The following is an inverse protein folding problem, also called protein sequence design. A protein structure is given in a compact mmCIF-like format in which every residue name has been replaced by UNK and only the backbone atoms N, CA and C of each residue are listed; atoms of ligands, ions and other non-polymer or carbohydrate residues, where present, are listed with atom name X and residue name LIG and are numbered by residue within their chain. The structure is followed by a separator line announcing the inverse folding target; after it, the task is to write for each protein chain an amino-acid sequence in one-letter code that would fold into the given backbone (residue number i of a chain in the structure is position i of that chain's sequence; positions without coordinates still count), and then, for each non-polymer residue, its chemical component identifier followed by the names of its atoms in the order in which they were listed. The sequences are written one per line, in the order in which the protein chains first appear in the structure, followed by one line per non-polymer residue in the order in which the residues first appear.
data_IF_929486497514
#
_entry.id   IF_929486497514
#
_cell.length_a   1.000
_cell.length_b   1.000
_cell.length_c   1.000
_cell.angle_alpha   90.00
_cell.angle_beta   90.00
_cell.angle_gamma   90.00
#
_symmetry.space_group_name_H-M   'P 1'
#
loop_
_entity.id
_entity.type
_entity.pdbx_description
1 polymer ?
#
# COMPACT_ATOMS: atom_id res chain seq x y z
N UNK A 1 11.47 -1.43 -26.30
CA UNK A 1 12.78 -1.12 -25.86
C UNK A 1 12.22 -1.30 -24.34
N UNK A 2 12.80 -2.36 -23.75
CA UNK A 2 12.91 -2.34 -22.20
C UNK A 2 13.62 -1.04 -21.95
N UNK A 3 12.68 0.02 -21.15
CA UNK A 3 13.34 1.30 -20.71
C UNK A 3 13.37 1.28 -19.28
N UNK A 4 15.13 1.07 -18.18
CA UNK A 4 15.33 1.06 -16.92
C UNK A 4 14.61 2.59 -15.94
N UNK A 5 14.78 2.05 -15.09
CA UNK A 5 14.65 3.21 -14.11
C UNK A 5 14.89 5.04 -14.30
N UNK A 6 15.88 5.03 -15.47
CA UNK A 6 16.65 6.04 -16.24
C UNK A 6 16.12 6.81 -16.96
N UNK A 7 15.22 6.18 -17.65
CA UNK A 7 13.97 6.74 -18.35
C UNK A 7 12.90 7.47 -18.11
N UNK A 8 12.48 7.52 -16.70
CA UNK A 8 11.27 8.12 -15.91
C UNK A 8 11.92 9.52 -15.56
N UNK A 9 13.28 9.37 -15.01
CA UNK A 9 14.14 10.76 -14.60
C UNK A 9 14.51 11.30 -15.49
N UNK A 10 14.56 11.50 -17.12
CA UNK A 10 14.28 11.93 -18.08
C UNK A 10 13.01 13.27 -18.25
N UNK A 11 11.88 12.32 -17.77
CA UNK A 11 10.86 13.34 -17.91
C UNK A 11 10.54 14.49 -17.40
N UNK A 12 11.24 14.94 -16.24
CA UNK A 12 12.01 16.65 -15.59
C UNK A 12 12.71 17.38 -16.64
N UNK A 13 13.51 16.69 -17.26
CA UNK A 13 14.34 17.63 -18.06
C UNK A 13 13.34 17.97 -19.69
N UNK A 14 12.18 17.10 -19.82
CA UNK A 14 11.53 17.25 -20.96
C UNK A 14 10.71 18.56 -20.63
N UNK A 15 10.11 17.92 -19.27
CA UNK A 15 8.65 19.43 -18.86
C UNK A 15 9.79 20.86 -18.70
N UNK A 16 11.43 20.59 -18.06
CA UNK A 16 11.85 22.20 -17.97
C UNK A 16 12.02 22.74 -19.63
N UNK A 17 12.30 21.96 -21.03
CA UNK A 17 12.35 22.22 -22.16
C UNK A 17 11.02 22.20 -22.52
N UNK A 18 10.40 21.59 -22.24
CA UNK A 18 8.80 22.19 -22.44
C UNK A 18 8.83 23.51 -22.23
N UNK A 19 8.48 23.82 -21.34
CA UNK A 19 8.65 25.28 -20.57
C UNK A 19 8.82 26.36 -21.11
N UNK A 20 10.47 25.91 -21.09
CA UNK A 20 11.36 27.11 -22.05
C UNK A 20 11.02 27.35 -23.15
N UNK A 21 10.58 26.02 -23.85
CA UNK A 21 10.25 26.26 -25.34
C UNK A 21 8.68 27.16 -25.76
N UNK A 22 7.68 27.24 -24.53
CA UNK A 22 6.54 27.52 -24.69
C UNK A 22 6.47 29.15 -23.79
N UNK A 23 7.14 29.41 -22.96
CA UNK A 23 7.57 30.87 -22.28
C UNK A 23 8.30 31.67 -23.56
N UNK A 24 9.37 30.52 -24.66
CA UNK A 24 9.68 31.72 -25.68
C UNK A 24 9.10 32.32 -26.75
N UNK A 25 8.09 31.37 -26.98
CA UNK A 25 6.59 31.41 -27.80
C UNK A 25 6.13 33.25 -28.01
N UNK A 26 5.99 33.38 -26.91
CA UNK A 26 5.43 34.90 -27.07
C UNK A 26 6.28 35.96 -27.11
N UNK A 27 7.62 35.97 -26.75
CA UNK A 27 8.27 36.58 -26.80
C UNK A 27 9.17 36.71 -28.13
N UNK A 28 8.90 35.72 -28.87
CA UNK A 28 9.33 35.85 -30.43
C UNK A 28 8.50 36.33 -30.95
N UNK A 29 6.98 36.65 -31.05
CA UNK A 29 5.63 36.90 -31.66
C UNK A 29 6.00 38.70 -31.38
N UNK A 30 6.36 39.08 -29.81
CA UNK A 30 6.25 40.11 -29.85
C UNK A 30 7.52 41.17 -30.52
N UNK A 31 8.79 40.19 -30.83
CA UNK A 31 9.79 41.11 -31.07
C UNK A 31 10.29 40.78 -33.00
N UNK A 32 9.29 40.00 -33.77
CA UNK A 32 9.65 39.72 -35.08
C UNK A 32 8.71 40.91 -36.00
N UNK A 33 8.98 40.61 -37.29
CA UNK A 33 7.87 41.26 -38.30
C UNK A 33 6.92 39.81 -38.04
N UNK A 34 5.87 40.62 -38.62
CA UNK A 34 4.57 39.21 -38.89
C UNK A 34 5.11 38.17 -39.43
N UNK A 35 5.40 38.55 -40.67
CA UNK A 35 6.14 37.11 -41.42
C UNK A 35 7.03 36.12 -41.23
N UNK A 36 8.16 36.59 -41.05
CA UNK A 36 9.31 35.34 -39.85
C UNK A 36 8.85 35.21 -39.06
N UNK A 37 8.15 36.18 -37.66
CA UNK A 37 7.76 35.65 -36.72
C UNK A 37 6.82 34.78 -36.54
N UNK A 38 6.52 34.15 -37.76
CA UNK A 38 5.00 33.40 -37.41
C UNK A 38 5.76 31.65 -38.23
N UNK A 39 6.61 32.52 -38.68
CA UNK A 39 6.99 30.49 -39.37
C UNK A 39 8.44 30.07 -37.99
N UNK A 40 8.82 31.06 -37.33
CA UNK A 40 9.93 30.68 -36.37
C UNK A 40 9.09 29.94 -35.02
N UNK A 41 7.77 31.09 -34.50
CA UNK A 41 7.37 30.56 -33.79
C UNK A 41 6.18 29.04 -34.47
N UNK A 42 5.87 28.58 -35.63
CA UNK A 42 5.43 27.30 -36.14
C UNK A 42 6.37 26.31 -35.24
N UNK A 43 7.32 26.61 -35.71
CA UNK A 43 8.67 25.56 -35.74
C UNK A 43 8.79 25.38 -34.35
N UNK A 44 8.98 26.32 -33.68
CA UNK A 44 9.11 26.16 -32.25
C UNK A 44 7.77 25.41 -31.75
N UNK A 45 6.85 25.75 -31.64
CA UNK A 45 5.08 25.07 -31.45
C UNK A 45 5.57 23.28 -31.83
N UNK A 46 5.84 23.45 -33.13
CA UNK A 46 6.38 21.92 -33.48
C UNK A 46 6.68 21.38 -32.18
N UNK A 47 8.70 21.49 -32.47
CA UNK A 47 8.82 21.23 -31.35
C UNK A 47 8.54 20.74 -29.62
N UNK A 48 7.92 21.99 -29.22
CA UNK A 48 7.32 21.50 -28.07
C UNK A 48 6.34 20.35 -27.97
N UNK A 49 5.56 20.71 -29.10
CA UNK A 49 4.58 19.53 -29.32
C UNK A 49 5.08 17.60 -29.14
N UNK A 50 6.61 17.98 -29.94
CA UNK A 50 7.10 16.76 -30.10
C UNK A 50 7.59 16.26 -28.54
N UNK A 51 7.93 17.24 -27.82
CA UNK A 51 8.63 16.94 -26.33
C UNK A 51 6.91 17.02 -25.50
N UNK A 52 6.02 17.02 -25.80
CA UNK A 52 5.25 17.11 -25.03
C UNK A 52 4.57 15.42 -25.17
N UNK A 53 4.51 15.22 -26.30
CA UNK A 53 4.62 13.82 -26.72
C UNK A 53 5.59 12.78 -26.37
N UNK A 54 6.49 13.05 -26.21
CA UNK A 54 7.82 12.15 -25.64
C UNK A 54 7.54 12.04 -23.63
N UNK A 55 6.92 13.39 -23.38
CA UNK A 55 6.86 12.94 -21.89
C UNK A 55 5.37 12.23 -21.57
N UNK A 56 4.33 12.60 -22.83
CA UNK A 56 2.93 11.20 -22.49
C UNK A 56 3.78 9.72 -22.67
N UNK A 57 4.87 9.98 -23.28
CA UNK A 57 5.54 7.92 -23.54
C UNK A 57 6.20 7.41 -22.42
N UNK A 58 6.54 8.60 -21.65
CA UNK A 58 7.77 8.29 -20.42
C UNK A 58 6.63 8.17 -19.33
N UNK A 59 5.47 8.53 -19.39
CA UNK A 59 4.47 8.33 -18.64
C UNK A 59 3.80 6.79 -18.63
N UNK A 60 3.79 6.46 -19.95
CA UNK A 60 3.20 5.53 -20.51
C UNK A 60 4.22 4.45 -20.04
N UNK A 61 5.49 3.89 -20.34
CA UNK A 61 6.77 3.49 -20.16
C UNK A 61 6.89 3.18 -18.68
N UNK A 62 6.70 4.57 -17.28
CA UNK A 62 6.47 3.79 -16.36
C UNK A 62 5.15 3.49 -15.80
N UNK A 63 4.29 3.18 -16.28
CA UNK A 63 2.92 2.46 -16.10
C UNK A 63 2.90 1.08 -16.67
N UNK A 64 4.01 0.79 -17.53
CA UNK A 64 3.83 -0.82 -18.34
C UNK A 64 5.45 -0.91 -17.05
N UNK A 65 6.78 -0.24 -16.57
CA UNK A 65 7.69 -0.88 -15.68
C UNK A 65 6.88 -0.98 -14.69
N UNK A 66 5.50 -0.56 -14.02
CA UNK A 66 5.35 -0.13 -12.76
C UNK A 66 4.05 -2.55 -12.91
N UNK A 67 3.30 -2.41 -14.11
CA UNK A 67 2.86 -3.63 -14.64
C UNK A 67 3.85 -4.34 -14.58
N UNK A 68 4.65 -4.81 -15.71
CA UNK A 68 6.01 -5.38 -15.66
C UNK A 68 6.64 -5.84 -14.34
N UNK A 69 6.82 -4.93 -13.52
CA UNK A 69 7.68 -5.16 -12.39
C UNK A 69 6.97 -6.68 -11.49
N UNK A 70 7.60 -7.63 -12.16
CA UNK A 70 7.45 -9.12 -11.55
C UNK A 70 8.63 -9.74 -11.03
N UNK A 71 8.84 -8.79 -9.82
CA UNK A 71 9.92 -9.44 -8.60
C UNK A 71 9.51 -10.63 -7.93
N UNK A 72 9.74 -11.40 -8.25
CA UNK A 72 9.50 -13.20 -7.33
C UNK A 72 10.05 -12.90 -5.84
N UNK A 73 10.73 -12.15 -5.87
CA UNK A 73 11.39 -12.11 -3.74
C UNK A 73 10.60 -11.13 -3.42
N UNK A 74 9.96 -11.59 -2.51
CA UNK A 74 9.02 -11.11 -1.55
C UNK A 74 9.87 -9.97 -0.44
N UNK A 75 9.50 -8.90 -0.24
CA UNK A 75 10.36 -8.09 0.84
C UNK A 75 10.57 -8.85 2.40
N UNK A 76 11.57 -9.03 3.54
CA UNK A 76 11.82 -9.56 4.47
C UNK A 76 10.86 -8.58 5.20
N UNK A 77 10.34 -9.46 6.24
CA UNK A 77 9.51 -9.00 7.55
C UNK A 77 8.31 -8.46 6.68
N UNK A 78 8.00 -7.97 5.20
CA UNK A 78 6.60 -7.33 5.44
C UNK A 78 6.83 -5.78 4.70
N UNK A 79 8.30 -5.30 5.04
CA UNK A 79 8.39 -4.07 4.90
C UNK A 79 7.75 -3.56 3.71
N UNK A 80 7.58 -2.15 3.79
CA UNK A 80 7.85 -0.97 2.30
C UNK A 80 8.34 -1.41 1.31
N UNK A 81 7.83 -1.93 0.18
CA UNK A 81 8.24 -1.99 -0.97
C UNK A 81 9.17 -0.75 -1.68
N UNK A 82 10.15 -1.26 -2.49
CA UNK A 82 11.19 -0.14 -3.06
C UNK A 82 10.20 0.19 -4.24
N UNK A 83 9.69 -0.34 -5.00
CA UNK A 83 8.94 -0.19 -6.02
C UNK A 83 7.82 1.35 -5.40
N UNK A 84 7.19 1.17 -4.25
CA UNK A 84 5.72 2.27 -3.82
C UNK A 84 7.29 3.46 -3.42
N UNK A 85 8.22 3.31 -2.39
CA UNK A 85 8.93 4.64 -2.46
C UNK A 85 9.15 5.21 -4.01
N UNK A 86 9.79 4.34 -4.99
CA UNK A 86 10.31 4.83 -5.92
C UNK A 86 8.79 5.94 -6.72
N UNK A 87 7.92 5.24 -6.79
CA UNK A 87 6.19 5.77 -7.34
C UNK A 87 5.68 6.71 -6.76
N UNK A 88 5.62 7.12 -5.29
CA UNK A 88 5.00 7.77 -4.74
C UNK A 88 5.90 8.96 -4.49
N UNK A 89 7.48 8.97 -4.72
CA UNK A 89 8.71 10.04 -4.37
C UNK A 89 9.00 10.75 -6.31
N UNK A 90 8.34 9.96 -7.42
CA UNK A 90 8.40 10.32 -8.78
C UNK A 90 7.07 10.85 -9.30
N UNK A 91 5.96 10.34 -8.56
CA UNK A 91 4.33 11.57 -7.88
C UNK A 91 4.99 12.60 -7.22
N UNK A 92 5.56 12.49 -6.55
CA UNK A 92 5.73 13.71 -5.95
C UNK A 92 6.46 15.09 -6.65
N UNK A 93 7.20 14.76 -7.66
CA UNK A 93 7.87 15.40 -8.31
C UNK A 93 7.14 15.56 -9.75
N UNK A 94 6.66 14.70 -10.16
CA UNK A 94 5.95 15.33 -11.16
C UNK A 94 4.64 15.96 -11.00
N UNK A 95 3.87 16.44 -9.45
CA UNK A 95 3.06 17.32 -9.04
C UNK A 95 3.50 18.65 -9.23
N UNK A 96 5.20 18.68 -8.95
CA UNK A 96 5.62 20.26 -8.88
C UNK A 96 5.70 20.69 -10.23
N UNK A 97 5.06 19.63 -11.60
CA UNK A 97 5.42 20.15 -12.86
C UNK A 97 3.23 19.83 -13.33
N UNK A 98 2.51 20.19 -12.45
CA UNK A 98 1.10 19.93 -12.41
C UNK A 98 0.37 20.45 -13.66
N UNK A 99 0.60 22.29 -13.41
CA UNK A 99 0.19 22.82 -14.48
C UNK A 99 0.48 22.28 -15.75
N UNK A 100 1.75 22.47 -16.15
CA UNK A 100 2.90 22.03 -17.84
C UNK A 100 2.09 20.44 -17.65
N UNK A 101 1.76 19.85 -17.33
CA UNK A 101 1.30 18.21 -17.48
C UNK A 101 0.31 18.18 -17.38
N UNK A 102 -0.74 18.92 -17.00
CA UNK A 102 -2.08 19.29 -17.41
C UNK A 102 -2.56 19.61 -18.80
N UNK A 103 -1.73 20.92 -19.11
CA UNK A 103 -1.46 21.12 -20.64
C UNK A 103 -1.18 20.03 -21.48
N UNK A 104 0.33 19.67 -21.29
CA UNK A 104 0.30 18.42 -21.89
C UNK A 104 -0.36 17.31 -22.18
N UNK A 105 -1.16 16.71 -21.19
CA UNK A 105 -1.94 15.83 -21.53
C UNK A 105 -3.41 16.42 -22.05
N UNK A 106 -3.67 17.70 -21.96
CA UNK A 106 -4.85 18.32 -22.28
C UNK A 106 -4.56 18.40 -24.15
N UNK A 107 -3.71 19.05 -24.34
CA UNK A 107 -3.23 18.65 -25.77
C UNK A 107 -2.90 17.32 -26.59
N UNK A 108 -2.79 16.60 -26.12
CA UNK A 108 -2.21 15.30 -26.21
C UNK A 108 -3.46 14.33 -26.27
N UNK A 109 -4.90 14.25 -26.01
CA UNK A 109 -5.86 13.77 -25.35
C UNK A 109 -5.79 12.60 -25.86
N UNK A 110 -5.37 12.66 -27.50
CA UNK A 110 -5.90 11.72 -28.83
C UNK A 110 -4.76 10.57 -28.67
N UNK A 111 -3.63 10.89 -28.34
CA UNK A 111 -2.59 10.15 -28.70
C UNK A 111 -2.62 9.04 -26.87
N UNK A 112 -2.89 9.92 -25.83
CA UNK A 112 -3.18 9.13 -24.45
C UNK A 112 -4.21 8.27 -25.03
N UNK A 113 -5.10 8.41 -25.42
CA UNK A 113 -6.26 7.31 -25.56
C UNK A 113 -5.44 6.52 -26.75
N UNK A 114 -4.67 6.51 -27.47
CA UNK A 114 -4.42 5.52 -28.95
C UNK A 114 -2.87 4.37 -27.59
N UNK A 115 -2.50 4.87 -27.04
CA UNK A 115 -1.76 4.48 -26.04
C UNK A 115 -2.39 3.33 -24.80
N UNK A 116 -3.45 4.46 -24.48
CA UNK A 116 -3.99 3.51 -23.62
C UNK A 116 -5.51 2.42 -24.08
N UNK A 117 -5.78 2.43 -25.74
CA UNK A 117 -6.23 1.25 -26.12
C UNK A 117 -5.77 0.43 -26.33
N UNK A 118 -4.28 0.35 -27.28
CA UNK A 118 -3.03 -0.40 -27.49
C UNK A 118 -2.66 -1.37 -26.05
N UNK A 119 -3.12 -1.05 -24.60
CA UNK A 119 -3.04 -1.62 -23.46
C UNK A 119 -3.49 -2.82 -23.29
N UNK A 120 -5.02 -2.86 -23.47
CA UNK A 120 -6.40 -3.54 -23.25
C UNK A 120 -6.02 -4.90 -24.76
N UNK A 121 -4.99 -5.64 -24.33
CA UNK A 121 -4.77 -7.00 -25.65
C UNK A 121 -5.36 -8.50 -24.63
N UNK A 122 -5.90 -7.94 -23.50
CA UNK A 122 -6.46 -9.63 -22.66
C UNK A 122 -8.22 -9.91 -23.27
N UNK A 123 -8.10 -11.32 -23.55
CA UNK A 123 -9.12 -11.89 -23.75
C UNK A 123 -11.01 -10.67 -22.87
N UNK A 124 -12.00 -10.54 -23.48
CA UNK A 124 -12.95 -9.43 -22.93
C UNK A 124 -14.20 -10.74 -22.07
N UNK A 125 -14.08 -10.76 -20.96
CA UNK A 125 -14.89 -11.33 -19.91
C UNK A 125 -15.70 -10.39 -20.02
N UNK A 126 -17.00 -10.10 -20.37
CA UNK A 126 -18.06 -9.77 -20.31
C UNK A 126 -18.92 -9.57 -18.77
N UNK A 127 -18.38 -9.00 -18.20
CA UNK A 127 -18.99 -9.06 -16.73
C UNK A 127 -18.32 -7.34 -15.89
N UNK A 128 -18.47 -6.39 -16.19
CA UNK A 128 -18.42 -5.27 -15.37
C UNK A 128 -19.51 -3.89 -15.95
N UNK A 129 -20.50 -3.77 -15.99
CA UNK A 129 -21.62 -3.05 -16.40
C UNK A 129 -21.38 -2.05 -15.65
N UNK A 130 -20.08 -0.99 -15.64
CA UNK A 130 -20.01 -0.20 -15.06
C UNK A 130 -20.94 1.04 -15.80
N UNK A 131 -21.97 1.50 -14.69
CA UNK A 131 -23.31 2.33 -14.89
C UNK A 131 -22.70 4.02 -15.89
N UNK A 132 -22.32 4.31 -17.24
CA UNK A 132 -22.17 5.76 -17.47
C UNK A 132 -23.61 6.71 -16.76
N UNK A 133 -23.57 6.91 -15.68
CA UNK A 133 -24.60 8.33 -15.65
C UNK A 133 -23.53 9.36 -15.76
N UNK A 134 -23.47 9.85 -17.25
CA UNK A 134 -22.95 11.59 -17.50
C UNK A 134 -23.56 12.46 -16.81
N UNK A 135 -23.47 12.36 -15.33
CA UNK A 135 -23.25 13.89 -14.76
C UNK A 135 -22.42 14.99 -15.62
N UNK A 136 -22.77 15.79 -16.72
CA UNK A 136 -22.35 16.88 -16.99
C UNK A 136 -21.95 17.94 -15.94
N UNK A 137 -20.79 18.26 -15.36
CA UNK A 137 -20.06 18.72 -14.38
C UNK A 137 -19.16 18.85 -13.96
N UNK A 138 -17.93 18.44 -14.72
CA UNK A 138 -16.25 18.52 -13.98
C UNK A 138 -15.61 17.56 -14.88
N UNK A 139 -15.25 18.59 -16.11
CA UNK A 139 -13.76 17.46 -16.98
C UNK A 139 -12.97 17.48 -15.68
N UNK A 140 -12.83 15.74 -15.76
CA UNK A 140 -11.91 15.60 -14.84
C UNK A 140 -10.45 16.20 -15.48
N UNK A 141 -9.07 16.47 -14.55
CA UNK A 141 -7.92 16.63 -15.06
C UNK A 141 -7.42 15.22 -15.62
N UNK A 142 -6.80 15.60 -16.80
CA UNK A 142 -6.23 14.38 -17.74
C UNK A 142 -5.04 14.06 -16.90
N UNK A 143 -4.24 15.57 -16.14
CA UNK A 143 -3.15 14.53 -15.51
C UNK A 143 -3.46 14.15 -14.04
N UNK A 144 -4.81 14.24 -14.07
CA UNK A 144 -5.18 13.37 -12.46
C UNK A 144 -5.78 12.32 -12.83
N UNK A 145 -6.66 11.73 -13.89
CA UNK A 145 -6.20 10.72 -14.63
C UNK A 145 -5.61 9.66 -14.73
N UNK A 146 -4.05 10.23 -15.17
CA UNK A 146 -3.19 9.61 -15.42
C UNK A 146 -2.09 9.36 -13.93
N UNK A 147 -2.22 10.17 -13.07
CA UNK A 147 -1.33 9.69 -11.85
C UNK A 147 -2.27 8.93 -10.73
N UNK A 148 -3.77 9.11 -11.18
CA UNK A 148 -4.56 7.83 -10.72
C UNK A 148 -4.30 6.59 -11.06
N UNK A 149 -4.00 5.97 -12.30
CA UNK A 149 -3.95 5.21 -13.24
C UNK A 149 -2.46 4.56 -12.83
N UNK A 150 -1.62 5.49 -12.08
CA UNK A 150 -0.49 5.28 -11.54
C UNK A 150 -0.09 4.37 -10.43
N UNK A 151 -0.94 5.03 -9.11
CA UNK A 151 -1.18 5.03 -8.33
C UNK A 151 -2.04 3.26 -8.47
N UNK A 152 -2.80 3.25 -8.80
CA UNK A 152 -4.20 1.85 -8.87
C UNK A 152 -2.93 1.06 -9.66
N UNK A 153 -2.16 0.88 -10.73
CA UNK A 153 -1.37 -0.18 -11.33
C UNK A 153 -0.17 -0.03 -9.80
N UNK A 154 0.22 0.80 -9.39
CA UNK A 154 0.87 -0.05 -7.78
C UNK A 154 0.02 -0.58 -6.79
N UNK A 155 -0.94 -0.23 -6.95
CA UNK A 155 -1.82 -1.32 -5.71
C UNK A 155 -1.94 -2.84 -6.27
N UNK A 156 -2.37 -2.74 -7.58
CA UNK A 156 -2.70 -4.17 -8.09
C UNK A 156 -1.57 -4.61 -8.07
N UNK A 157 0.07 -4.18 -8.22
CA UNK A 157 0.89 -4.63 -8.36
C UNK A 157 1.44 -5.31 -6.81
N UNK A 158 1.50 -4.65 -5.85
CA UNK A 158 1.77 -4.56 -4.49
C UNK A 158 0.97 -5.89 -3.90
N UNK A 159 -0.94 -5.80 -4.69
CA UNK A 159 -1.77 -7.03 -4.22
C UNK A 159 -1.04 -8.55 -4.54
N UNK A 160 -0.28 -8.23 -6.36
CA UNK A 160 0.21 -9.36 -6.66
C UNK A 160 1.66 -10.09 -5.86
N UNK A 161 2.14 -8.40 -5.35
CA UNK A 161 3.57 -9.08 -4.95
C UNK A 161 3.20 -10.20 -3.09
N UNK A 162 2.09 -9.36 -2.82
CA UNK A 162 1.57 -9.59 -1.38
C UNK A 162 1.22 -11.22 -1.71
N UNK A 163 0.95 -11.72 -2.29
CA UNK A 163 0.60 -13.44 -2.81
C UNK A 163 1.90 -14.13 -2.80
N UNK A 164 3.04 -13.73 -2.34
CA UNK A 164 4.22 -14.71 -2.49
C UNK A 164 4.77 -14.66 -0.75
N UNK A 165 4.05 -13.81 0.26
CA UNK A 165 4.02 -14.55 1.11
C UNK A 165 3.15 -15.71 1.38
N UNK A 166 4.46 -16.57 2.12
CA UNK A 166 3.63 -18.29 2.74
C UNK A 166 2.94 -18.24 3.49
N UNK A 167 3.10 -17.04 4.67
CA UNK A 167 2.51 -16.72 5.87
C UNK A 167 1.02 -15.74 5.28
N UNK A 168 -0.44 -16.59 4.71
CA UNK A 168 -1.25 -15.31 4.75
C UNK A 168 -1.43 -13.73 5.28
N UNK A 169 -1.10 -13.64 6.99
CA UNK A 169 -0.87 -12.93 7.85
C UNK A 169 -0.12 -11.89 7.39
N UNK A 170 1.08 -12.17 7.34
CA UNK A 170 2.20 -11.01 6.27
C UNK A 170 1.85 -10.66 5.49
N UNK A 171 1.06 -11.16 4.36
CA UNK A 171 0.40 -10.20 3.37
C UNK A 171 -0.28 -9.23 3.73
N UNK A 172 -0.92 -9.43 5.03
CA UNK A 172 -1.67 -8.02 5.37
C UNK A 172 -0.66 -7.15 5.67
N UNK A 173 0.30 -7.23 6.61
CA UNK A 173 1.23 -6.60 7.04
C UNK A 173 2.33 -5.96 6.01
N UNK A 174 2.33 -6.78 4.73
CA UNK A 174 2.90 -6.12 3.49
C UNK A 174 2.31 -4.62 3.43
N UNK A 175 0.86 -5.16 3.08
CA UNK A 175 -0.24 -4.36 2.12
C UNK A 175 -0.22 -3.11 2.85
N UNK A 176 -0.58 -3.19 5.02
CA UNK A 176 -0.73 -2.28 5.51
C UNK A 176 0.55 -1.85 5.81
N UNK A 177 1.87 -2.15 5.95
CA UNK A 177 3.42 -0.97 5.26
C UNK A 177 3.18 -0.08 3.89
N UNK A 178 2.35 -0.78 2.89
CA UNK A 178 2.78 0.14 1.47
C UNK A 178 1.25 0.89 1.55
N UNK A 179 0.32 0.64 1.67
CA UNK A 179 -0.90 1.36 2.42
C UNK A 179 -0.75 2.40 2.79
N UNK A 180 -0.37 2.50 4.11
CA UNK A 180 0.13 3.39 5.05
C UNK A 180 1.04 4.52 4.42
N UNK A 181 1.64 3.92 3.57
CA UNK A 181 3.34 4.79 3.23
C UNK A 181 2.65 5.36 1.98
N UNK A 182 1.95 5.11 1.02
CA UNK A 182 1.27 5.63 -0.01
C UNK A 182 0.19 7.09 0.78
N UNK A 183 -0.34 6.55 1.74
CA UNK A 183 -1.60 7.87 2.49
C UNK A 183 -0.91 8.93 2.86
N UNK A 184 0.01 8.21 3.67
CA UNK A 184 0.96 9.30 4.01
C UNK A 184 1.90 10.61 3.00
N UNK A 185 2.10 9.50 2.05
CA UNK A 185 2.79 10.46 0.94
C UNK A 185 2.16 11.47 0.18
N UNK A 186 0.50 11.03 -0.16
CA UNK A 186 -0.45 11.73 -0.49
C UNK A 186 -0.77 12.99 0.42
N UNK A 187 -0.82 12.34 1.72
CA UNK A 187 -1.83 13.90 2.49
C UNK A 187 -0.51 14.92 2.81
N UNK A 188 1.04 14.32 2.51
CA UNK A 188 1.96 15.07 2.95
C UNK A 188 2.28 16.15 1.34
N UNK A 189 1.38 16.04 0.35
CA UNK A 189 1.42 16.57 -0.73
C UNK A 189 -0.18 17.23 -1.02
N UNK A 190 -0.10 18.36 -0.79
CA UNK A 190 -1.10 19.02 -0.76
C UNK A 190 -1.76 19.15 -2.71
N UNK A 191 -1.10 18.99 -3.41
CA UNK A 191 -0.84 18.94 -4.75
C UNK A 191 -1.40 17.42 -5.30
N UNK A 192 -0.82 16.36 -4.81
CA UNK A 192 -1.62 15.01 -5.03
C UNK A 192 -2.58 14.88 -4.46
N UNK A 193 -2.78 15.34 -2.56
CA UNK A 193 -4.25 15.25 -2.21
C UNK A 193 -5.12 15.45 -3.13
N UNK A 194 -4.88 17.02 -3.92
CA UNK A 194 -6.30 17.88 -4.49
C UNK A 194 -6.19 16.76 -6.08
N UNK A 195 -5.50 16.18 -6.37
CA UNK A 195 -5.35 15.26 -8.01
C UNK A 195 -6.13 14.31 -7.56
N UNK A 196 -5.94 13.62 -6.38
CA UNK A 196 -6.53 12.51 -5.99
C UNK A 196 -8.09 12.22 -5.00
N UNK A 197 -7.98 13.44 -4.52
CA UNK A 197 -9.64 13.82 -4.22
C UNK A 197 -9.85 12.81 -2.73
N UNK A 198 -10.39 13.51 -1.78
CA UNK A 198 -10.81 13.21 -0.23
C UNK A 198 -11.21 12.16 -0.44
N UNK A 199 -12.42 11.89 -1.18
CA UNK A 199 -12.96 10.87 -1.39
C UNK A 199 -12.22 9.52 -1.99
N UNK A 200 -11.24 9.48 -2.71
CA UNK A 200 -10.46 8.28 -2.75
C UNK A 200 -9.44 8.08 -1.73
N UNK A 201 -8.72 9.29 -1.22
CA UNK A 201 -8.11 9.29 0.21
C UNK A 201 -8.99 8.31 0.68
N UNK A 202 -10.15 8.97 1.63
CA UNK A 202 -10.63 7.75 2.43
C UNK A 202 -11.40 6.53 2.48
N UNK A 203 -11.27 6.15 0.92
CA UNK A 203 -11.69 4.93 0.39
C UNK A 203 -10.39 3.97 0.96
N UNK A 204 -9.52 4.65 0.65
CA UNK A 204 -7.87 4.06 0.47
C UNK A 204 -8.07 3.30 2.08
N UNK A 205 -8.10 4.78 2.85
CA UNK A 205 -7.58 4.70 4.32
C UNK A 205 -8.81 3.33 4.90
N UNK A 206 -9.90 3.02 4.45
CA UNK A 206 -10.53 2.11 4.95
C UNK A 206 -10.15 0.99 4.23
N UNK A 207 -9.80 0.98 2.94
CA UNK A 207 -9.12 -0.55 2.45
C UNK A 207 -7.89 -0.41 3.49
N UNK A 208 -7.19 -0.10 3.89
CA UNK A 208 -5.90 -0.33 5.05
C UNK A 208 -6.11 -0.47 6.12
N UNK A 209 -7.23 0.24 7.08
CA UNK A 209 -7.99 -0.49 7.66
C UNK A 209 -8.61 -1.91 8.13
N UNK A 210 -8.85 -2.30 6.54
CA UNK A 210 -9.38 -3.86 6.00
C UNK A 210 -8.52 -4.81 6.65
N UNK A 211 -6.96 -4.26 6.16
CA UNK A 211 -6.06 -5.43 6.28
C UNK A 211 -5.72 -5.80 7.59
N UNK A 212 -6.19 -4.74 8.37
CA UNK A 212 -5.70 -4.95 9.83
C UNK A 212 -6.91 -5.99 10.23
N UNK A 213 -8.00 -5.56 10.31
CA UNK A 213 -8.84 -6.01 10.49
C UNK A 213 -8.68 -7.87 10.22
N UNK A 214 -8.63 -8.04 8.98
CA UNK A 214 -8.22 -9.01 8.30
C UNK A 214 -6.81 -10.21 9.12
N UNK A 215 -5.46 -8.48 9.24
CA UNK A 215 -4.29 -9.89 9.93
C UNK A 215 -5.05 -10.55 11.29
N UNK A 216 -5.78 -9.26 12.00
CA UNK A 216 -6.24 -9.87 13.52
C UNK A 216 -7.00 -10.80 13.29
N UNK A 217 -7.94 -11.49 12.43
CA UNK A 217 -8.70 -12.36 12.72
C UNK A 217 -7.81 -13.83 12.08
N UNK A 218 -6.68 -12.93 10.79
CA UNK A 218 -6.29 -14.40 10.43
C UNK A 218 -5.12 -15.12 11.46
N UNK A 219 -4.65 -14.15 11.88
CA UNK A 219 -3.56 -14.88 12.91
C UNK A 219 -4.21 -15.00 14.34
N UNK A 220 -4.71 -14.22 15.03
CA UNK A 220 -5.32 -14.30 16.11
C UNK A 220 -6.88 -15.19 16.56
N UNK A 221 -6.98 -15.09 15.46
CA UNK A 221 -8.70 -16.08 15.42
C UNK A 221 -8.60 -17.45 16.33
N UNK A 222 -7.83 -18.13 15.58
CA UNK A 222 -7.17 -19.64 16.26
C UNK A 222 -6.69 -19.21 18.13
N UNK A 223 -6.06 -18.54 18.36
CA UNK A 223 -5.64 -17.96 19.92
C UNK A 223 -7.16 -17.76 20.36
N UNK A 224 -7.50 -16.91 20.07
CA UNK A 224 -8.69 -16.77 20.86
C UNK A 224 -10.07 -17.62 20.58
N UNK A 225 -10.04 -18.60 19.51
CA UNK A 225 -10.96 -19.91 19.78
C UNK A 225 -9.93 -20.68 20.88
N UNK A 226 -8.79 -21.07 21.06
CA UNK A 226 -8.20 -21.90 22.54
C UNK A 226 -8.89 -21.25 23.88
N UNK A 227 -9.45 -20.24 24.05
CA UNK A 227 -9.80 -19.38 24.72
C UNK A 227 -11.57 -18.81 25.02
N UNK A 228 -12.46 -19.73 24.16
CA UNK A 228 -13.37 -20.40 24.33
C UNK A 228 -13.96 -21.16 25.02
N UNK A 229 -15.12 -20.99 25.24
CA UNK A 229 -15.84 -22.13 26.54
C UNK A 229 -16.59 -23.37 25.38
N UNK A 230 -16.27 -23.00 24.40
CA UNK A 230 -17.70 -23.87 23.43
C UNK A 230 -17.05 -25.86 23.22
N UNK A 231 -17.47 -26.70 23.85
CA UNK A 231 -16.78 -27.95 24.11
C UNK A 231 -16.09 -28.09 25.28
N UNK A 232 -15.82 -27.08 26.27
CA UNK A 232 -15.03 -27.58 27.70
C UNK A 232 -16.35 -27.85 29.12
N UNK A 233 -17.65 -27.96 28.47
CA UNK A 233 -18.85 -28.19 29.40
C UNK A 233 -20.06 -29.37 28.65
N UNK A 234 -20.22 -30.50 29.27
CA UNK A 234 -20.68 -31.75 28.61
C UNK A 234 -21.94 -31.03 29.37
N UNK A 235 -23.11 -31.47 28.84
CA UNK A 235 -24.81 -31.27 29.06
C UNK A 235 -24.85 -31.64 30.98
N UNK A 236 -23.89 -32.02 31.17
CA UNK A 236 -24.22 -31.99 33.03
C UNK A 236 -23.49 -30.71 33.77
N UNK A 237 -22.79 -29.65 33.09
CA UNK A 237 -22.31 -28.55 33.37
C UNK A 237 -20.46 -28.73 34.08
N UNK A 238 -20.28 -30.13 33.89
CA UNK A 238 -19.06 -30.60 34.26
C UNK A 238 -17.78 -30.23 33.59
N UNK A 239 -16.48 -28.95 33.56
CA UNK A 239 -15.94 -28.88 33.13
C UNK A 239 -14.98 -29.99 32.61
N UNK A 240 -14.75 -30.53 30.82
CA UNK A 240 -13.67 -31.82 30.66
C UNK A 240 -12.12 -30.96 31.28
N UNK A 241 -11.77 -31.48 32.53
CA UNK A 241 -10.26 -31.29 32.94
C UNK A 241 -8.97 -31.50 31.69
N UNK A 242 -9.28 -32.94 31.13
CA UNK A 242 -8.57 -32.93 29.84
C UNK A 242 -8.80 -32.16 28.64
N UNK A 243 -9.11 -31.83 28.06
CA UNK A 243 -9.96 -30.56 27.18
C UNK A 243 -9.34 -29.23 27.69
N UNK A 244 -9.07 -28.86 28.65
CA UNK A 244 -8.99 -27.41 29.72
C UNK A 244 -7.63 -27.55 29.27
N UNK A 245 -6.63 -28.76 29.56
CA UNK A 245 -5.49 -28.85 29.72
C UNK A 245 -4.53 -28.91 27.93
N UNK A 246 -5.54 -29.37 27.20
CA UNK A 246 -5.24 -29.12 26.12
C UNK A 246 -5.42 -27.84 25.24
N UNK A 247 -6.21 -26.91 25.76
CA UNK A 247 -6.67 -25.54 25.35
C UNK A 247 -5.57 -24.68 25.67
N UNK A 248 -5.06 -24.65 27.26
CA UNK A 248 -3.76 -24.18 27.82
C UNK A 248 -2.17 -24.00 27.26
N UNK A 249 -2.25 -25.47 26.27
CA UNK A 249 -1.03 -26.34 25.87
C UNK A 249 -1.33 -25.61 24.09
N UNK A 250 -2.42 -25.82 23.56
CA UNK A 250 -2.79 -25.10 22.29
C UNK A 250 -2.29 -23.41 22.24
N UNK A 251 -2.98 -23.08 23.33
CA UNK A 251 -2.89 -21.25 23.07
C UNK A 251 -1.12 -21.08 23.36
N UNK A 252 -0.34 -21.71 24.59
CA UNK A 252 0.60 -21.88 24.33
C UNK A 252 1.31 -21.63 23.53
N UNK A 253 1.24 -22.57 22.83
CA UNK A 253 1.90 -23.31 21.32
C UNK A 253 1.56 -22.44 20.58
N UNK A 254 0.31 -21.61 20.05
CA UNK A 254 0.29 -21.15 18.80
C UNK A 254 0.67 -19.49 19.41
N UNK A 255 0.76 -19.03 20.58
CA UNK A 255 1.58 -17.53 20.98
C UNK A 255 2.57 -17.65 20.70
N UNK A 256 3.41 -18.92 21.31
CA UNK A 256 5.01 -19.12 20.72
C UNK A 256 5.31 -19.37 19.22
N UNK A 257 4.48 -19.85 18.82
CA UNK A 257 4.49 -19.56 17.21
C UNK A 257 4.25 -18.26 16.59
N UNK A 258 3.19 -17.66 17.00
CA UNK A 258 3.18 -16.04 16.45
C UNK A 258 4.82 -15.16 17.07
N UNK A 259 4.53 -15.29 18.40
CA UNK A 259 5.94 -14.43 18.94
C UNK A 259 7.00 -14.56 18.61
N UNK A 260 7.00 -15.82 18.22
CA UNK A 260 8.38 -16.06 17.32
C UNK A 260 8.77 -15.59 15.70
N UNK A 261 7.36 -15.84 15.34
CA UNK A 261 7.53 -15.54 13.88
C UNK A 261 7.17 -13.86 13.88
N UNK A 262 6.60 -13.26 14.29
CA UNK A 262 6.22 -12.19 13.84
C UNK A 262 6.58 -10.81 14.91
N UNK A 263 7.93 -11.37 15.38
CA UNK A 263 8.42 -10.12 16.20
C UNK A 263 9.66 -10.12 15.09
N UNK A 264 9.90 -10.59 13.93
CA UNK A 264 10.83 -11.17 12.64
C UNK A 264 10.46 -9.77 11.72
N UNK A 265 8.80 -9.60 11.81
CA UNK A 265 8.11 -8.86 10.90
C UNK A 265 8.61 -7.44 11.37
N UNK A 266 8.54 -6.30 9.95
CA UNK A 266 8.60 -4.84 9.96
C UNK A 266 7.68 -4.31 9.70
N UNK A 267 6.97 -3.18 10.87
CA UNK A 267 5.93 -2.46 10.37
C UNK A 267 6.72 -0.99 10.65
N UNK A 268 6.63 -0.61 9.52
CA UNK A 268 7.60 0.35 8.92
C UNK A 268 7.07 1.86 9.64
N UNK A 269 5.85 2.07 10.04
CA UNK A 269 4.97 3.29 11.02
C UNK A 269 4.78 3.16 12.33
N UNK A 270 5.69 3.82 12.78
CA UNK A 270 5.17 3.54 14.37
C UNK A 270 3.83 3.47 14.91
N UNK A 271 3.58 4.59 14.13
CA UNK A 271 1.77 4.70 15.20
C UNK A 271 1.25 3.59 14.58
N UNK A 272 1.14 2.60 13.07
CA UNK A 272 0.54 2.03 12.84
C UNK A 272 1.44 0.23 14.04
N UNK A 273 2.25 0.52 13.90
CA UNK A 273 2.40 -0.67 14.28
C UNK A 273 2.31 -0.66 16.20
N UNK A 274 2.22 0.81 16.96
CA UNK A 274 0.92 0.82 17.87
C UNK A 274 -0.22 0.88 18.21
N UNK A 275 -0.76 1.33 16.81
CA UNK A 275 -2.35 0.36 16.70
C UNK A 275 -2.44 -1.28 16.59
N UNK A 276 -1.31 -1.70 15.82
CA UNK A 276 -1.65 -3.17 15.82
C UNK A 276 -1.51 -3.95 16.98
N UNK A 277 -0.55 -3.65 18.13
CA UNK A 277 0.05 -3.65 19.29
C UNK A 277 -1.17 -3.42 20.28
N UNK A 278 -1.61 -2.58 20.23
CA UNK A 278 -2.90 -1.73 21.08
C UNK A 278 -4.61 -2.96 20.76
N UNK A 279 -4.61 -2.33 19.50
CA UNK A 279 -5.62 -3.91 18.71
C UNK A 279 -5.82 -5.34 19.67
N UNK A 280 -4.15 -6.30 19.30
CA UNK A 280 -4.25 -7.08 19.42
C UNK A 280 -4.57 -7.50 21.35
N UNK A 281 -3.48 -6.95 21.78
CA UNK A 281 -3.77 -6.40 23.42
C UNK A 281 -5.16 -6.57 23.64
N UNK A 282 -5.94 -5.92 23.24
CA UNK A 282 -7.04 -5.29 23.62
C UNK A 282 -8.48 -6.50 23.30
N UNK A 283 -8.18 -7.32 22.67
CA UNK A 283 -8.51 -8.67 22.04
C UNK A 283 -8.35 -9.72 22.93
N UNK A 284 -6.93 -10.24 23.25
CA UNK A 284 -6.44 -11.35 23.96
C UNK A 284 -6.55 -10.87 25.04
N UNK A 285 -5.31 -10.26 25.88
CA UNK A 285 -5.20 -9.93 26.89
C UNK A 285 -6.65 -10.29 28.25
N UNK A 286 -8.08 -9.28 27.44
CA UNK A 286 -8.97 -9.60 28.35
C UNK A 286 -10.01 -11.54 28.27
N UNK A 287 -9.77 -11.35 27.16
CA UNK A 287 -10.09 -13.17 26.69
C UNK A 287 -8.92 -14.35 27.68
N UNK A 288 -7.60 -14.03 27.78
CA UNK A 288 -6.90 -15.15 28.45
C UNK A 288 -7.02 -14.51 30.03
N UNK A 289 -7.05 -13.26 30.60
CA UNK A 289 -7.52 -13.14 32.04
C UNK A 289 -8.91 -13.62 32.31
N UNK A 290 -9.84 -13.91 31.79
CA UNK A 290 -10.86 -14.13 31.90
C UNK A 290 -11.16 -15.56 31.76
N UNK A 291 -10.49 -16.68 30.95
CA UNK A 291 -10.20 -17.82 30.31
C UNK A 291 -9.93 -18.62 31.82
N UNK A 292 -8.16 -17.92 32.15
CA UNK A 292 -7.28 -18.08 33.24
C UNK A 292 -8.04 -17.96 34.53
N UNK A 293 -9.05 -16.87 34.93
CA UNK A 293 -9.56 -16.86 35.93
C UNK A 293 -10.66 -17.85 36.33
N UNK A 294 -11.59 -17.96 35.39
CA UNK A 294 -12.63 -19.17 35.08
C UNK A 294 -12.28 -20.33 35.86
N UNK A 295 -10.66 -20.95 34.58
CA UNK A 295 -10.63 -22.31 35.05
C UNK A 295 -9.02 -22.71 35.55
N UNK A 296 -8.77 -21.82 35.89
CA UNK A 296 -7.63 -22.39 36.91
C UNK A 296 -7.88 -23.38 37.97
N UNK A 297 -8.44 -23.05 38.66
CA UNK A 297 -8.89 -23.53 39.88
C UNK A 297 -9.10 -25.32 40.03
N UNK A 298 -9.44 -25.68 38.23
CA UNK A 298 -9.87 -27.01 38.05
C UNK A 298 -8.80 -27.83 37.65
N UNK A 299 -7.50 -27.04 37.82
CA UNK A 299 -5.88 -27.64 37.91
C UNK A 299 -5.06 -27.51 38.68
N UNK A 300 -5.93 -26.94 39.95
CA UNK A 300 -4.98 -26.39 41.30
C UNK A 300 -4.96 -28.28 41.99
N UNK A 301 -5.69 -29.11 41.52
CA UNK A 301 -5.77 -30.28 41.94
C UNK A 301 -4.49 -31.32 41.72
N UNK A 302 -3.55 -30.71 40.58
CA UNK A 302 -2.39 -31.00 39.63
C UNK A 302 -1.37 -30.11 39.67
N UNK A 303 -0.09 -30.18 39.09
CA UNK A 303 0.72 -29.51 38.41
C UNK A 303 0.10 -28.34 37.28
N UNK A 304 -0.67 -26.95 37.77
CA UNK A 304 -0.67 -26.11 36.82
C UNK A 304 0.63 -25.53 35.70
N UNK A 305 1.31 -25.27 36.59
CA UNK A 305 2.41 -25.08 35.81
C UNK A 305 3.01 -25.98 34.62
N UNK A 306 2.40 -26.74 34.59
CA UNK A 306 2.62 -27.69 33.48
C UNK A 306 2.31 -27.89 32.35
N UNK A 307 1.02 -26.58 32.76
CA UNK A 307 -0.18 -26.60 31.60
C UNK A 307 -0.35 -24.96 31.60
N UNK A 308 -0.03 -24.28 32.02
CA UNK A 308 -0.19 -22.60 32.15
C UNK A 308 0.99 -21.81 32.02
N UNK A 309 1.25 -21.49 30.69
CA UNK A 309 2.89 -21.44 30.60
C UNK A 309 2.97 -19.81 30.72
N UNK A 310 1.76 -18.96 30.62
CA UNK A 310 2.09 -17.33 30.86
C UNK A 310 1.20 -16.91 32.17
N UNK A 311 1.37 -15.94 32.68
CA UNK A 311 0.61 -14.65 33.60
C UNK A 311 -0.19 -13.64 32.34
N UNK A 312 -1.50 -12.98 32.69
CA UNK A 312 -1.54 -12.31 31.62
C UNK A 312 -0.30 -10.62 31.29
N UNK A 313 0.42 -10.62 32.30
CA UNK A 313 1.32 -9.37 32.15
C UNK A 313 2.84 -10.22 31.15
N UNK A 314 2.50 -11.49 31.50
CA UNK A 314 3.92 -12.04 30.57
C UNK A 314 3.06 -11.66 28.87
N UNK A 315 2.09 -12.38 28.46
CA UNK A 315 1.12 -12.23 27.23
C UNK A 315 0.88 -10.75 26.81
N UNK A 316 1.07 -10.16 27.58
CA UNK A 316 1.44 -8.16 27.45
C UNK A 316 2.38 -7.80 27.12
N UNK A 317 3.06 -7.94 27.90
CA UNK A 317 4.79 -7.83 27.13
C UNK A 317 5.59 -8.87 25.85
N UNK A 318 4.78 -9.69 25.50
CA UNK A 318 5.23 -10.31 24.38
C UNK A 318 4.34 -9.59 23.26
N UNK A 319 3.49 -9.37 23.22
CA UNK A 319 2.57 -9.04 22.49
C UNK A 319 3.35 -6.91 21.92
N UNK A 320 4.10 -6.64 23.20
CA UNK A 320 4.79 -5.28 23.00
C UNK A 320 5.53 -5.30 22.45
N UNK A 321 6.78 -6.38 22.38
CA UNK A 321 7.88 -6.96 21.45
C UNK A 321 7.47 -7.43 19.76
N UNK A 322 5.99 -7.61 19.59
CA UNK A 322 5.94 -7.68 18.26
C UNK A 322 6.32 -6.90 17.17
N UNK A 323 6.47 -7.23 15.93
CA UNK A 323 6.72 -6.40 14.85
C UNK A 323 8.05 -5.33 14.96
N UNK A 324 8.93 -5.27 16.08
CA UNK A 324 10.35 -4.69 15.86
C UNK A 324 11.31 -5.03 14.48
N UNK A 325 11.19 -6.52 13.86
CA UNK A 325 11.74 -6.83 12.96
C UNK A 325 13.30 -7.69 13.91
N UNK A 326 14.08 -8.09 12.95
CA UNK A 326 15.42 -8.71 13.52
C UNK A 326 16.16 -7.44 13.57
N UNK A 327 16.64 -6.64 15.12
CA UNK A 327 17.90 -6.01 15.09
C UNK A 327 19.23 -5.69 14.27
N UNK A 328 19.28 -7.42 13.71
CA UNK A 328 20.66 -7.39 13.19
C UNK A 328 20.47 -7.27 11.91
N UNK A 329 19.21 -6.46 11.21
CA UNK A 329 18.73 -6.12 9.57
C UNK A 329 19.04 -4.63 9.95
N UNK A 330 18.95 -3.81 10.72
CA UNK A 330 18.90 -2.74 10.62
C UNK A 330 20.48 -2.23 11.52
N UNK A 331 21.50 -2.20 10.16
CA UNK A 331 22.64 -1.71 10.23
C UNK A 331 22.73 -0.32 10.68
N UNK A 332 23.49 -0.19 12.08
CA UNK A 332 23.84 1.16 12.41
C UNK A 332 23.20 2.49 12.04
N UNK A 333 22.38 2.90 13.16
CA UNK A 333 21.89 4.26 13.65
C UNK A 333 23.72 4.53 13.57
N UNK A 334 24.05 5.50 12.58
CA UNK A 334 25.19 6.61 13.12
C UNK A 334 24.22 7.69 14.00
N UNK A 335 25.37 7.70 14.48
CA UNK A 335 25.97 9.15 15.94
C UNK A 335 26.04 10.10 14.77
#
# INVERSE_FOLDING_TARGET
MVLTRRSAEKLFKYLDMYEALRDLIPAINESCSKDSGCELSSEISVAANRIGEAAVYIFCDLENSIKGDASKTPVPGGAVHPLTRYVMNYLKYTCEYKDTLEQIFKKNKTLVRTVSLAKSDGPKDKQSSTNNNETAGNESSPFAVQLMTVVELLDENLDAKSKLYKDPSLRYVFLMNNGRYILQKIKGSSEILELVGDTWYRMRSTVVRQYHKNYQRETWGKVLHCLGHEGLQVNSGKVQKQVLKERFKNFSMLFDEIHKTQSTWVVSDDQLQSELRVSVSAVVIPAYRSFLGRFRHYLDSGRPEKYIKYQPEDVETLIEGLFDGNSSSMGRKRT
#
